data_IF_254368698326
#
_entry.id   IF_254368698326
#
_cell.length_a   1.000
_cell.length_b   1.000
_cell.length_c   1.000
_cell.angle_alpha   90.00
_cell.angle_beta   90.00
_cell.angle_gamma   90.00
#
_symmetry.space_group_name_H-M   'P 1'
#
loop_
_entity.id
_entity.type
_entity.pdbx_description
1 polymer ?
#
# COMPACT_ATOMS: atom_id res chain seq x y z
N UNK A 1 -20.50 -2.65 -21.60
CA UNK A 1 -20.09 -3.13 -20.85
C UNK A 1 -19.22 -2.06 -19.61
N UNK A 2 -19.71 -1.99 -18.63
CA UNK A 2 -19.31 -1.16 -17.44
C UNK A 2 -18.35 -1.48 -17.26
N UNK A 3 -16.84 -1.45 -17.01
CA UNK A 3 -15.95 -2.18 -16.17
C UNK A 3 -15.75 -1.34 -14.57
N UNK A 4 -16.40 -1.57 -13.92
CA UNK A 4 -16.24 -1.53 -12.29
C UNK A 4 -14.87 -1.11 -12.47
N UNK A 5 -14.05 0.24 -12.89
CA UNK A 5 -12.78 0.29 -12.87
C UNK A 5 -12.71 0.52 -11.49
N UNK A 6 -11.76 -0.41 -10.57
CA UNK A 6 -10.92 -0.62 -9.64
C UNK A 6 -9.48 -0.12 -9.74
N UNK A 7 -8.73 0.32 -9.21
CA UNK A 7 -7.73 1.29 -9.39
C UNK A 7 -6.39 0.54 -8.10
N UNK A 8 -5.48 0.39 -8.69
CA UNK A 8 -4.61 0.14 -8.10
C UNK A 8 -3.36 1.12 -8.67
N UNK A 9 -2.52 1.92 -7.48
CA UNK A 9 -1.36 2.53 -7.25
C UNK A 9 -0.08 2.24 -6.32
N UNK A 10 0.56 2.24 -7.34
CA UNK A 10 1.91 2.00 -6.72
C UNK A 10 3.31 2.82 -6.52
N UNK A 11 3.71 2.71 -6.31
CA UNK A 11 5.02 3.32 -6.21
C UNK A 11 6.23 2.48 -7.48
N UNK A 12 7.33 3.19 -7.80
CA UNK A 12 8.02 3.26 -9.03
C UNK A 12 8.56 1.73 -8.52
N UNK A 13 9.27 1.19 -7.40
CA UNK A 13 9.85 0.98 -6.40
C UNK A 13 9.48 -0.20 -5.66
N UNK A 14 7.60 -0.77 -6.27
CA UNK A 14 7.54 -2.13 -6.33
C UNK A 14 7.48 -3.28 -6.75
N UNK A 15 7.67 -4.79 -6.14
CA UNK A 15 7.56 -5.78 -7.20
C UNK A 15 7.16 -6.68 -7.03
N UNK A 16 5.82 -6.69 -7.68
CA UNK A 16 4.66 -8.11 -7.91
C UNK A 16 5.33 -9.59 -8.10
N UNK A 17 5.20 -10.07 -7.37
CA UNK A 17 5.77 -11.38 -6.83
C UNK A 17 4.62 -12.33 -7.72
N UNK A 18 3.89 -11.80 -7.64
CA UNK A 18 2.01 -12.72 -7.82
C UNK A 18 0.97 -11.32 -7.89
N UNK A 19 0.13 -11.85 -8.79
CA UNK A 19 -0.79 -10.93 -8.97
C UNK A 19 -1.85 -10.48 -7.85
N UNK A 20 -1.80 -9.47 -7.35
CA UNK A 20 -2.63 -9.34 -5.92
C UNK A 20 -4.04 -9.12 -6.52
N UNK A 21 -4.24 -9.06 -7.98
CA UNK A 21 -6.19 -8.31 -8.27
C UNK A 21 -6.68 -9.01 -7.24
N UNK A 22 -6.60 -10.22 -7.62
CA UNK A 22 -8.01 -11.41 -6.93
C UNK A 22 -8.13 -11.56 -5.29
N UNK A 23 -7.08 -11.19 -4.95
CA UNK A 23 -6.94 -11.04 -3.46
C UNK A 23 -7.75 -9.90 -2.91
N UNK A 24 -7.11 -8.27 -3.59
CA UNK A 24 -7.69 -7.41 -3.54
C UNK A 24 -9.47 -7.13 -3.43
N UNK A 25 -9.79 -7.79 -4.43
CA UNK A 25 -11.49 -8.10 -5.39
C UNK A 25 -11.98 -9.13 -4.20
N UNK A 26 -11.29 -9.92 -3.19
CA UNK A 26 -11.99 -10.50 -2.25
C UNK A 26 -12.00 -10.25 -1.14
N UNK A 27 -11.64 -8.97 -0.74
CA UNK A 27 -11.05 -8.47 0.58
C UNK A 27 -12.60 -7.85 0.95
N UNK A 28 -12.80 -7.99 2.31
CA UNK A 28 -14.46 -7.75 2.53
C UNK A 28 -13.62 -7.00 4.05
N UNK A 29 -14.70 -6.41 4.71
CA UNK A 29 -15.27 -6.10 5.93
C UNK A 29 -16.40 -5.96 6.71
N UNK A 30 -16.72 -6.29 7.94
CA UNK A 30 -18.20 -7.06 8.02
C UNK A 30 -19.44 -7.14 7.05
N UNK A 31 -18.92 -8.37 6.02
CA UNK A 31 -19.49 -8.90 5.15
C UNK A 31 -19.95 -7.99 3.60
N UNK A 32 -19.32 -6.66 3.68
CA UNK A 32 -18.88 -5.83 2.50
C UNK A 32 -17.78 -5.75 2.04
N UNK A 33 -17.81 -5.04 0.75
CA UNK A 33 -16.57 -4.91 -0.24
C UNK A 33 -15.69 -4.02 0.26
N UNK A 34 -14.39 -4.50 0.75
CA UNK A 34 -13.43 -3.07 0.69
C UNK A 34 -13.41 -2.41 -0.13
N UNK A 35 -13.59 -0.77 0.21
CA UNK A 35 -13.38 0.09 -0.87
C UNK A 35 -12.22 0.74 -0.72
N UNK A 36 -11.37 0.56 0.17
CA UNK A 36 -9.90 1.38 0.21
C UNK A 36 -8.92 0.44 0.80
N UNK A 37 -7.44 0.23 0.16
CA UNK A 37 -6.92 -0.79 0.82
C UNK A 37 -5.22 0.10 0.70
N UNK A 38 -4.66 -0.59 1.32
CA UNK A 38 -3.38 0.04 1.55
C UNK A 38 -2.11 -0.43 2.31
N UNK A 39 -0.79 -0.61 1.93
CA UNK A 39 -0.20 -1.20 2.75
C UNK A 39 -0.18 -0.64 4.18
N UNK A 40 0.77 -1.51 5.36
CA UNK A 40 1.13 -0.80 6.45
C UNK A 40 2.00 -0.10 6.49
N UNK A 41 2.50 1.19 6.86
CA UNK A 41 3.70 1.98 7.37
C UNK A 41 4.75 0.85 8.32
N UNK A 42 5.97 1.24 8.20
CA UNK A 42 6.66 0.89 8.88
C UNK A 42 7.12 1.36 10.03
N UNK A 43 6.28 0.54 11.99
CA UNK A 43 6.56 0.95 12.84
C UNK A 43 5.32 2.10 13.33
N UNK A 44 4.06 1.51 12.84
CA UNK A 44 2.67 2.41 12.97
C UNK A 44 1.77 2.05 12.54
N UNK A 45 0.81 2.57 13.09
CA UNK A 45 -0.78 1.80 12.35
C UNK A 45 -1.34 2.88 11.40
N UNK A 46 -0.31 4.25 10.82
CA UNK A 46 -0.43 4.44 9.74
C UNK A 46 -0.42 3.77 8.15
N UNK A 47 -0.69 3.97 6.94
CA UNK A 47 -1.11 3.67 5.81
C UNK A 47 0.50 3.85 4.86
N UNK A 48 0.94 3.47 4.01
CA UNK A 48 1.94 3.67 3.18
C UNK A 48 0.96 3.60 1.91
N UNK A 49 1.45 5.01 0.99
CA UNK A 49 0.92 5.35 -0.04
C UNK A 49 1.99 4.64 -1.32
N UNK A 50 2.59 4.43 -0.97
CA UNK A 50 3.72 3.40 -2.12
C UNK A 50 2.66 2.16 -2.75
N UNK A 51 1.47 1.53 -1.83
CA UNK A 51 0.40 0.76 -2.60
C UNK A 51 -0.65 0.67 -1.95
N UNK A 52 -1.54 1.39 -2.73
CA UNK A 52 -2.80 1.33 -2.80
C UNK A 52 -3.96 0.62 -3.88
N UNK A 53 -4.41 0.69 -2.95
CA UNK A 53 -6.31 -0.14 -3.73
C UNK A 53 -7.62 0.37 -3.39
N UNK A 54 -8.28 0.71 -4.28
CA UNK A 54 -9.00 1.44 -4.34
C UNK A 54 -10.49 1.42 -5.08
N UNK A 55 -11.86 1.20 -4.93
CA UNK A 55 -13.36 1.14 -5.98
C UNK A 55 -13.20 2.39 -6.16
N UNK A 56 -13.93 2.97 -7.33
CA UNK A 56 -14.36 4.22 -7.60
C UNK A 56 -15.64 4.37 -6.65
N UNK A 57 -16.02 4.80 -5.99
CA UNK A 57 -17.39 5.17 -4.50
C UNK A 57 -17.10 6.04 -4.87
N UNK A 58 -18.50 6.83 -4.06
CA UNK A 58 -18.88 8.36 -3.55
C UNK A 58 -17.37 8.41 -2.45
N UNK A 59 -17.61 7.36 -1.46
CA UNK A 59 -16.61 8.10 -0.15
C UNK A 59 -14.61 7.88 -0.73
N UNK A 60 -14.80 6.79 -1.53
CA UNK A 60 -13.32 7.07 -1.93
C UNK A 60 -13.01 8.10 -2.78
N UNK A 61 -13.72 8.29 -3.61
CA UNK A 61 -13.80 9.68 -4.62
C UNK A 61 -13.55 10.86 -3.56
N UNK A 62 -14.60 10.70 -2.52
CA UNK A 62 -14.51 12.05 -1.50
C UNK A 62 -12.89 11.77 -0.51
N UNK A 63 -12.58 10.58 -0.35
CA UNK A 63 -11.40 10.64 0.53
C UNK A 63 -10.08 11.33 -0.64
N UNK A 64 -9.94 10.81 -1.88
CA UNK A 64 -8.78 11.11 -2.73
C UNK A 64 -9.39 12.96 -2.66
N UNK A 65 -10.59 13.31 -2.91
CA UNK A 65 -10.92 14.73 -3.02
C UNK A 65 -10.77 15.58 -1.37
N UNK A 66 -10.41 14.70 -0.62
CA UNK A 66 -9.91 15.75 0.71
C UNK A 66 -8.43 15.33 0.95
N UNK A 67 -7.95 14.39 0.39
CA UNK A 67 -6.04 14.26 0.31
C UNK A 67 -5.44 15.21 -0.77
N UNK A 68 -6.76 15.87 -1.82
CA UNK A 68 -6.08 16.45 -3.08
C UNK A 68 -6.92 18.03 -2.58
N UNK A 69 -7.74 18.35 -1.31
CA UNK A 69 -7.53 19.83 -0.92
C UNK A 69 -6.77 19.98 0.43
N UNK A 70 -6.24 19.58 0.60
CA UNK A 70 -5.84 19.42 2.03
C UNK A 70 -4.55 20.49 1.73
N UNK A 71 -5.00 21.88 2.16
CA UNK A 71 -4.25 22.75 2.43
C UNK A 71 -2.74 22.83 3.33
N UNK A 72 -1.52 23.18 2.20
CA UNK A 72 -0.30 22.81 2.84
C UNK A 72 -0.06 24.18 3.76
N UNK A 73 0.00 24.39 4.87
CA UNK A 73 0.87 25.37 5.44
C UNK A 73 2.22 25.62 5.60
N UNK A 74 3.00 26.46 4.77
CA UNK A 74 4.56 26.12 5.20
C UNK A 74 4.72 27.54 6.29
N UNK A 75 5.39 26.88 7.38
CA UNK A 75 5.77 27.85 8.10
C UNK A 75 4.92 28.09 9.14
N UNK A 76 3.86 26.88 9.46
CA UNK A 76 2.99 27.51 10.55
C UNK A 76 3.07 26.94 12.17
N UNK A 77 3.73 27.93 12.62
CA UNK A 77 3.44 27.53 14.24
C UNK A 77 2.48 27.48 14.71
N UNK A 78 2.63 26.05 15.73
CA UNK A 78 1.33 25.68 16.34
C UNK A 78 1.50 26.50 17.65
N UNK A 79 0.14 26.73 18.19
CA UNK A 79 0.07 27.17 19.51
C UNK A 79 1.10 26.66 20.39
N UNK A 80 1.25 26.03 20.63
CA UNK A 80 2.65 25.94 20.83
C UNK A 80 3.92 25.81 20.92
N UNK A 81 4.21 26.62 19.92
CA UNK A 81 5.68 27.48 19.72
C UNK A 81 6.43 26.29 18.37
N UNK A 82 6.14 25.30 18.28
CA UNK A 82 6.81 24.43 17.62
C UNK A 82 6.05 24.55 16.28
N UNK A 83 7.11 24.71 14.92
CA UNK A 83 7.15 24.93 13.83
C UNK A 83 6.96 23.67 13.02
N UNK A 84 5.65 23.48 12.42
CA UNK A 84 5.44 22.84 11.43
C UNK A 84 6.30 22.38 10.21
N UNK A 85 7.05 21.47 10.92
CA UNK A 85 8.36 21.31 10.19
C UNK A 85 7.58 20.45 8.29
N UNK A 86 8.11 21.36 7.69
CA UNK A 86 7.88 21.35 6.18
C UNK A 86 8.13 19.47 5.37
N UNK A 87 7.22 18.58 6.50
CA UNK A 87 7.15 17.42 6.19
C UNK A 87 6.19 16.98 4.91
N UNK A 88 5.68 17.94 4.99
CA UNK A 88 4.02 18.19 3.80
C UNK A 88 4.20 17.80 2.37
N UNK A 89 5.29 17.50 1.87
CA UNK A 89 5.21 16.65 0.64
C UNK A 89 5.60 15.09 0.40
N UNK A 90 4.33 14.81 1.03
CA UNK A 90 4.20 13.41 1.11
C UNK A 90 2.62 12.96 0.91
N UNK A 91 2.62 12.44 -0.27
CA UNK A 91 1.22 11.67 -0.66
C UNK A 91 0.78 10.95 0.61
N UNK A 92 1.61 10.19 1.28
CA UNK A 92 1.35 9.54 2.18
C UNK A 92 0.43 10.32 3.36
N UNK A 93 1.31 11.51 3.51
CA UNK A 93 0.61 12.82 4.73
C UNK A 93 -0.77 12.54 4.63
N UNK A 94 -1.16 13.36 3.34
CA UNK A 94 -2.39 13.45 3.12
C UNK A 94 -3.31 12.70 3.03
N UNK A 95 -2.57 11.33 2.27
CA UNK A 95 -3.53 10.05 2.64
C UNK A 95 -4.00 9.94 4.10
N UNK A 96 -3.35 9.70 5.04
CA UNK A 96 -3.53 9.37 6.00
C UNK A 96 -4.57 10.06 6.92
N UNK A 97 -4.31 11.53 6.46
CA UNK A 97 -5.12 12.48 7.27
C UNK A 97 -6.56 12.32 6.38
N UNK A 98 -7.01 12.41 5.41
CA UNK A 98 -7.88 12.39 4.68
C UNK A 98 -9.11 10.41 5.09
N UNK A 99 -7.85 9.71 5.70
CA UNK A 99 -8.59 8.43 5.52
C UNK A 99 -9.18 8.68 7.36
N UNK A 100 -8.06 8.78 7.84
CA UNK A 100 -8.79 9.49 9.05
C UNK A 100 -9.87 10.36 9.67
N UNK A 101 -10.41 11.29 8.35
CA UNK A 101 -11.55 11.78 8.39
C UNK A 101 -13.01 10.59 7.67
N UNK A 102 -12.54 9.97 6.95
CA UNK A 102 -13.41 8.93 6.21
C UNK A 102 -13.69 7.67 7.19
N UNK A 103 -12.88 7.64 7.55
CA UNK A 103 -13.18 6.09 8.30
C UNK A 103 -14.29 6.30 9.14
N UNK A 104 -14.55 7.37 9.91
CA UNK A 104 -15.75 7.78 10.92
C UNK A 104 -16.91 8.21 10.15
N UNK A 105 -16.68 8.31 8.57
CA UNK A 105 -17.75 8.81 7.60
C UNK A 105 -17.95 7.44 6.98
N UNK A 106 -17.53 6.44 7.69
CA UNK A 106 -18.39 4.80 7.14
C UNK A 106 -17.58 4.58 5.66
N UNK A 107 -16.16 4.95 5.37
CA UNK A 107 -15.48 4.22 4.50
C UNK A 107 -15.40 3.15 4.91
N UNK A 108 -15.03 2.06 3.97
CA UNK A 108 -14.82 0.26 4.13
C UNK A 108 -13.58 0.42 3.77
N UNK A 109 -12.91 0.53 5.04
CA UNK A 109 -10.86 0.53 4.42
C UNK A 109 -10.40 -0.81 5.39
N UNK A 110 -9.47 -1.14 4.31
CA UNK A 110 -8.31 -2.37 4.89
C UNK A 110 -6.97 -2.15 4.66
N UNK A 111 -6.32 -2.24 6.29
CA UNK A 111 -4.66 -1.81 6.26
C UNK A 111 -4.06 -3.63 5.62
N UNK A 112 -3.56 -3.37 4.87
CA UNK A 112 -3.05 -4.98 4.00
C UNK A 112 -2.06 -5.22 5.36
N UNK A 113 -1.79 -6.77 5.14
CA UNK A 113 -0.86 -7.28 5.71
C UNK A 113 0.19 -7.18 5.60
N UNK A 114 1.52 -7.31 5.75
CA UNK A 114 2.84 -7.52 5.74
C UNK A 114 2.88 -8.68 5.15
N UNK A 115 2.80 -9.62 6.24
CA UNK A 115 2.17 -11.10 5.67
C UNK A 115 2.30 -11.25 4.19
N UNK A 116 1.90 -10.40 3.32
CA UNK A 116 2.54 -10.31 1.96
C UNK A 116 2.26 -9.19 1.21
N UNK A 117 2.14 -8.22 2.13
CA UNK A 117 2.44 -6.41 1.32
C UNK A 117 3.80 -5.82 1.94
N UNK A 118 4.43 -6.16 1.77
CA UNK A 118 6.31 -5.73 2.58
C UNK A 118 6.64 -4.44 2.34
N UNK A 119 7.19 -4.13 3.33
CA UNK A 119 7.31 -2.81 3.14
C UNK A 119 8.88 -2.56 4.35
N UNK A 120 10.03 -2.18 3.29
CA UNK A 120 11.34 -2.05 4.22
C UNK A 120 12.70 -3.49 3.54
N UNK A 121 13.56 -3.47 3.93
CA UNK A 121 14.89 -3.55 3.58
C UNK A 121 14.77 -5.55 3.77
N UNK A 122 15.63 -6.53 2.89
CA UNK A 122 15.51 -7.70 2.89
C UNK A 122 14.56 -8.92 2.77
N UNK A 123 14.12 -8.46 1.44
CA UNK A 123 13.01 -9.32 0.89
C UNK A 123 13.73 -10.63 0.67
N UNK A 124 14.99 -11.05 0.45
CA UNK A 124 15.74 -12.08 0.90
C UNK A 124 15.50 -13.27 1.81
N UNK A 125 16.07 -11.88 2.96
CA UNK A 125 15.59 -12.92 4.34
C UNK A 125 14.60 -13.17 4.80
N UNK A 126 13.22 -12.32 4.50
CA UNK A 126 11.64 -13.06 4.48
C UNK A 126 11.26 -13.80 4.02
N UNK A 127 12.28 -13.92 2.62
CA UNK A 127 11.14 -14.68 1.27
C UNK A 127 12.14 -16.15 1.53
N UNK A 128 13.51 -16.36 2.05
CA UNK A 128 14.26 -17.40 2.68
C UNK A 128 13.98 -17.66 3.66
N UNK A 129 13.97 -19.10 4.02
CA UNK A 129 12.53 -19.99 3.77
C UNK A 129 11.85 -19.82 5.62
N UNK A 130 10.45 -19.56 6.13
CA UNK A 130 9.49 -20.61 6.56
C UNK A 130 9.33 -21.46 5.08
N UNK A 131 9.18 -22.81 5.31
CA UNK A 131 8.29 -23.67 4.46
C UNK A 131 6.67 -23.47 4.11
N UNK A 132 6.80 -22.27 2.98
CA UNK A 132 5.21 -22.21 2.57
C UNK A 132 4.86 -23.48 1.92
N UNK A 133 3.88 -24.06 2.70
CA UNK A 133 2.75 -25.23 1.99
C UNK A 133 2.02 -24.37 0.96
N UNK A 134 2.54 -25.28 -0.28
CA UNK A 134 1.80 -24.17 -1.63
C UNK A 134 0.42 -24.74 -1.49
N UNK A 135 -0.20 -25.34 -0.85
CA UNK A 135 -1.78 -26.48 -0.61
C UNK A 135 -2.08 -24.97 0.03
N UNK A 136 -1.59 -24.37 0.85
CA UNK A 136 -2.23 -22.89 1.48
C UNK A 136 -2.01 -21.82 0.71
N UNK A 137 -1.44 -21.42 -0.70
CA UNK A 137 -1.78 -20.50 -1.20
C UNK A 137 -2.96 -19.93 -1.35
N UNK A 138 -4.03 -20.26 -1.91
CA UNK A 138 -4.86 -19.29 -1.27
C UNK A 138 -5.52 -18.79 -0.23
N UNK A 139 -4.43 -19.00 0.92
CA UNK A 139 -4.70 -18.61 2.09
C UNK A 139 -3.72 -17.27 2.43
N UNK A 140 -2.27 -17.48 1.63
CA UNK A 140 -1.47 -16.57 1.53
C UNK A 140 -1.87 -15.22 0.83
N UNK A 141 -1.65 -14.41 1.02
CA UNK A 141 -2.10 -12.91 0.38
C UNK A 141 -0.51 -13.29 -0.42
N UNK A 142 -1.00 -12.59 -1.72
CA UNK A 142 0.05 -12.22 -3.09
C UNK A 142 1.20 -11.08 -2.32
N UNK A 143 2.54 -11.64 -3.13
CA UNK A 143 3.73 -11.21 -2.62
C UNK A 143 3.97 -10.05 -3.44
N UNK A 144 4.04 -8.63 -2.59
CA UNK A 144 4.16 -7.19 -3.24
C UNK A 144 5.04 -6.88 -2.03
N UNK A 145 6.50 -6.51 -2.66
CA UNK A 145 7.62 -5.92 -2.51
C UNK A 145 7.74 -4.37 -2.62
N UNK A 146 7.63 -3.71 -1.46
CA UNK A 146 7.99 -2.07 -1.21
C UNK A 146 9.58 -2.11 -1.11
N UNK A 147 10.41 -1.87 -1.45
CA UNK A 147 11.84 -1.28 -1.23
C UNK A 147 11.77 0.26 -0.87
N UNK A 148 11.09 1.07 -0.74
CA UNK A 148 11.50 2.27 -0.24
C UNK A 148 12.66 3.08 -0.93
N UNK A 149 13.45 2.73 -1.46
CA UNK A 149 14.57 2.93 -2.04
C UNK A 149 15.45 2.75 -1.14
N UNK A 150 15.51 2.22 0.21
CA UNK A 150 16.27 1.66 1.45
C UNK A 150 17.27 0.75 0.96
N UNK A 151 16.78 -0.09 0.13
CA UNK A 151 18.11 -0.97 -0.63
C UNK A 151 19.26 -0.55 -1.33
N UNK A 152 20.83 -0.58 -0.57
CA UNK A 152 21.22 -0.66 -1.66
C UNK A 152 21.60 -1.94 -2.42
N UNK A 153 21.08 -2.81 -1.89
CA UNK A 153 21.35 -4.08 -2.65
C UNK A 153 20.44 -4.80 -3.65
N UNK A 154 19.82 -3.23 -4.14
CA UNK A 154 18.83 -3.41 -4.74
C UNK A 154 18.61 -3.89 -6.06
N UNK A 155 19.77 -3.96 -7.14
CA UNK A 155 20.05 -5.09 -7.83
C UNK A 155 20.25 -6.32 -7.79
N UNK A 156 20.53 -6.79 -6.31
CA UNK A 156 20.96 -7.88 -5.88
C UNK A 156 19.72 -8.62 -5.83
N UNK A 157 18.75 -8.07 -5.18
CA UNK A 157 17.53 -8.54 -4.58
C UNK A 157 16.77 -8.80 -5.52
N UNK A 158 16.53 -7.73 -6.74
CA UNK A 158 16.13 -8.16 -7.96
C UNK A 158 16.47 -9.40 -9.02
N UNK A 159 17.66 -9.31 -8.77
CA UNK A 159 18.54 -10.77 -9.31
C UNK A 159 17.95 -11.66 -8.84
N UNK A 160 18.35 -11.93 -7.52
CA UNK A 160 17.83 -12.98 -7.15
C UNK A 160 16.05 -13.57 -7.38
N UNK A 161 15.60 -12.34 -7.06
CA UNK A 161 14.02 -13.12 -7.74
C UNK A 161 13.42 -13.36 -8.96
N UNK A 162 14.45 -12.66 -10.26
CA UNK A 162 14.74 -13.42 -11.58
C UNK A 162 15.26 -14.42 -11.64
N UNK A 163 16.26 -14.88 -10.81
CA UNK A 163 17.06 -16.55 -10.43
C UNK A 163 16.13 -17.30 -10.11
N UNK A 164 15.13 -16.95 -9.49
CA UNK A 164 14.25 -17.43 -8.62
C UNK A 164 12.82 -18.13 -9.56
N UNK A 165 12.85 -17.07 -11.01
CA UNK A 165 11.57 -17.13 -11.45
C UNK A 165 10.79 -16.67 -10.92
N UNK A 166 10.46 -15.62 -9.89
CA UNK A 166 9.39 -15.45 -9.02
C UNK A 166 9.07 -13.95 -9.26
N UNK A 167 9.57 -13.61 -10.30
CA UNK A 167 8.43 -12.31 -10.89
C UNK A 167 7.81 -12.66 -12.03
N UNK A 168 6.73 -12.45 -11.89
CA UNK A 168 5.38 -12.65 -13.25
C UNK A 168 5.67 -11.39 -13.90
N UNK A 169 6.92 -11.22 -15.00
CA UNK A 169 7.48 -10.39 -16.03
C UNK A 169 6.71 -10.65 -16.97
N UNK A 170 5.49 -10.75 -17.39
CA UNK A 170 4.35 -10.21 -18.32
C UNK A 170 4.71 -8.99 -18.73
N UNK A 171 5.92 -8.35 -19.00
CA UNK A 171 6.09 -7.15 -19.75
C UNK A 171 7.11 -7.14 -20.96
N UNK A 172 6.49 -7.70 -22.17
CA UNK A 172 6.94 -8.07 -23.53
C UNK A 172 5.90 -6.45 -24.09
#
# INVERSE_FOLDING_TARGET
VHLDRQVIVADVDEYWLHDPTRYLQSLRTAGRQVEFAAMKNLGGDSVNSGFVFYRPTPKTKQLLRMALMAKRYAGHTLPDGRELLNKADSDQLLLNCALARSAPMGLDYFILPRAGFYFGRGLVDFMCPKKVDPRKEAKIPPVVWHSAGFSTDYKFETQVLLDLDWTDLDAS
#
